data_IF_557590309371
#
_entry.id   IF_557590309371
#
_cell.length_a   1.000
_cell.length_b   1.000
_cell.length_c   1.000
_cell.angle_alpha   90.00
_cell.angle_beta   90.00
_cell.angle_gamma   90.00
#
_symmetry.space_group_name_H-M   'P 1'
#
loop_
_entity.id
_entity.type
_entity.pdbx_description
1 polymer ?
#
# COMPACT_ATOMS: atom_id res chain seq x y z
N UNK A 1 -2.49 -3.09 20.10
CA UNK A 1 -2.87 -2.14 18.96
C UNK A 1 -3.51 -2.68 18.04
N UNK A 2 -4.23 -2.50 17.14
CA UNK A 2 -5.37 -3.04 15.82
C UNK A 2 -4.49 -2.51 14.86
N UNK A 3 -4.15 -3.13 13.96
CA UNK A 3 -3.74 -2.84 12.56
C UNK A 3 -5.08 -2.19 11.53
N UNK A 4 -4.65 -1.44 11.05
CA UNK A 4 -5.45 -0.56 9.79
C UNK A 4 -5.33 -1.43 8.77
N UNK A 5 -6.12 -1.74 7.41
CA UNK A 5 -6.29 -1.97 5.98
C UNK A 5 -6.86 -1.38 5.33
N UNK A 6 -5.75 -0.87 4.02
CA UNK A 6 -6.64 -0.48 3.24
C UNK A 6 -6.70 -0.74 2.04
N UNK A 7 -7.56 -0.74 1.04
CA UNK A 7 -6.96 -1.19 -0.78
C UNK A 7 -6.85 -0.35 -1.14
N UNK A 8 -5.65 -0.70 -2.29
CA UNK A 8 -5.00 0.21 -3.06
C UNK A 8 -4.93 -0.12 -4.67
N UNK A 9 -4.71 0.87 -5.83
CA UNK A 9 -4.89 0.00 -6.77
C UNK A 9 -4.06 1.04 -7.87
N UNK A 10 -2.91 0.03 -8.18
CA UNK A 10 -1.93 1.53 -9.14
C UNK A 10 -1.43 1.04 -10.62
N UNK A 11 -1.78 1.67 -10.96
CA UNK A 11 -2.24 1.11 -12.09
C UNK A 11 -0.81 1.75 -13.65
N UNK A 12 0.39 2.44 -12.80
CA UNK A 12 1.44 2.44 -13.34
C UNK A 12 2.60 2.64 -13.12
N UNK A 13 3.77 2.30 -13.30
CA UNK A 13 4.89 2.29 -12.74
C UNK A 13 5.22 3.82 -11.61
N UNK A 14 4.47 4.89 -12.77
CA UNK A 14 4.74 6.47 -11.55
C UNK A 14 3.83 6.01 -10.13
N UNK A 15 3.02 5.34 -10.41
CA UNK A 15 1.61 5.13 -9.22
C UNK A 15 2.90 4.27 -7.99
N UNK A 16 3.17 3.37 -8.72
CA UNK A 16 3.77 2.56 -7.98
C UNK A 16 5.04 3.67 -7.03
N UNK A 17 5.93 4.39 -7.28
CA UNK A 17 6.72 5.03 -7.58
C UNK A 17 5.92 6.07 -6.24
N UNK A 18 5.44 6.56 -6.17
CA UNK A 18 4.78 7.65 -5.87
C UNK A 18 3.97 7.24 -4.52
N UNK A 19 3.17 6.03 -4.62
CA UNK A 19 3.14 5.20 -3.53
C UNK A 19 3.92 4.86 -2.61
N UNK A 20 4.70 4.18 -2.92
CA UNK A 20 5.64 3.91 -2.04
C UNK A 20 6.72 5.28 -1.46
N UNK A 21 6.71 6.28 -2.19
CA UNK A 21 7.47 7.17 -1.30
C UNK A 21 6.71 7.98 -0.19
N UNK A 22 5.66 8.17 -0.46
CA UNK A 22 4.52 8.12 0.53
C UNK A 22 4.48 7.29 2.02
N UNK A 23 4.81 5.44 1.47
CA UNK A 23 4.44 4.59 2.46
C UNK A 23 5.56 4.84 3.18
N UNK A 24 7.09 5.18 2.74
CA UNK A 24 8.38 5.68 3.50
C UNK A 24 7.99 6.67 4.60
N UNK A 25 6.93 7.17 4.47
CA UNK A 25 6.89 8.66 5.36
C UNK A 25 6.03 7.95 6.64
N UNK A 26 5.80 6.68 6.61
CA UNK A 26 5.09 6.05 7.92
C UNK A 26 5.74 5.23 8.68
N UNK A 27 5.85 5.94 9.98
CA UNK A 27 6.81 5.13 11.20
C UNK A 27 5.70 3.84 11.37
N UNK A 28 6.70 2.99 11.24
CA UNK A 28 6.20 1.58 11.26
C UNK A 28 6.10 0.97 10.18
N UNK A 29 6.06 -0.49 10.12
CA UNK A 29 5.58 -1.63 9.34
C UNK A 29 4.44 -1.39 8.51
N UNK A 30 4.24 -1.42 7.17
CA UNK A 30 3.47 -1.79 6.38
C UNK A 30 4.06 -2.98 5.01
N UNK A 31 3.15 -3.74 5.14
CA UNK A 31 3.10 -4.88 4.44
C UNK A 31 1.93 -4.46 3.19
N UNK A 32 1.79 -4.98 1.97
CA UNK A 32 1.31 -5.00 0.82
C UNK A 32 1.15 -6.46 -0.06
N UNK A 33 0.06 -6.40 -0.07
CA UNK A 33 -0.23 -7.59 -0.64
C UNK A 33 -1.50 -7.71 -1.54
N UNK A 34 -1.78 -9.00 -2.59
CA UNK A 34 -2.83 -9.10 -3.86
C UNK A 34 -3.38 -10.48 -3.10
N UNK A 35 -4.49 -10.46 -3.51
CA UNK A 35 -5.17 -11.53 -3.20
C UNK A 35 -4.95 -12.75 -4.05
N UNK A 36 -4.32 -12.43 -5.26
CA UNK A 36 -4.18 -13.65 -6.11
C UNK A 36 -2.38 -14.30 -5.82
N UNK A 37 -2.18 -13.43 -4.79
CA UNK A 37 -0.68 -13.73 -4.59
C UNK A 37 -0.16 -14.38 -3.30
N UNK A 38 0.58 -15.27 -2.90
CA UNK A 38 0.48 -15.92 -1.34
C UNK A 38 1.42 -15.11 -0.40
N UNK A 39 2.01 -14.41 -0.74
CA UNK A 39 3.32 -13.69 -0.25
C UNK A 39 2.83 -12.03 0.38
N UNK A 40 3.41 -11.14 1.35
CA UNK A 40 3.61 -9.36 1.11
C UNK A 40 4.92 -9.20 1.47
N UNK A 41 4.78 -8.37 0.60
CA UNK A 41 5.89 -7.78 0.32
C UNK A 41 5.87 -6.12 1.17
N UNK A 42 7.73 -5.66 1.52
CA UNK A 42 7.16 -4.57 2.55
C UNK A 42 6.86 -3.12 1.58
N UNK A 43 6.03 -3.00 2.25
CA UNK A 43 5.28 -1.59 1.24
C UNK A 43 5.96 -0.30 1.28
N UNK A 44 7.40 -0.31 1.72
CA UNK A 44 8.53 0.56 1.51
C UNK A 44 9.25 0.30 0.38
N UNK A 45 9.19 -0.61 -0.50
CA UNK A 45 10.11 -1.19 -1.45
C UNK A 45 9.39 -1.10 -2.93
N UNK A 46 9.90 -0.94 -3.39
CA UNK A 46 9.34 0.03 -5.17
C UNK A 46 9.50 -1.49 -5.88
N UNK A 47 10.69 -2.50 -5.38
CA UNK A 47 10.23 -3.92 -5.99
C UNK A 47 9.80 -4.80 -5.48
N UNK A 48 9.38 -4.54 -4.19
CA UNK A 48 8.51 -5.56 -3.43
C UNK A 48 6.84 -5.07 -4.02
N UNK A 49 6.55 -4.12 -4.11
CA UNK A 49 5.31 -3.35 -4.87
C UNK A 49 5.11 -3.91 -5.89
N UNK A 50 6.29 -3.38 -7.15
CA UNK A 50 6.01 -3.73 -7.97
C UNK A 50 5.47 -4.90 -8.75
N UNK A 51 6.57 -6.19 -7.96
CA UNK A 51 6.27 -7.45 -8.08
C UNK A 51 5.13 -7.75 -8.07
N UNK A 52 4.13 -7.44 -7.50
CA UNK A 52 2.93 -7.33 -7.50
C UNK A 52 1.59 -7.34 -8.29
N UNK A 53 2.13 -6.74 -9.10
CA UNK A 53 1.35 -6.41 -10.74
C UNK A 53 0.80 -5.01 -10.73
N UNK A 54 0.69 -4.35 -12.09
CA UNK A 54 0.10 -3.27 -12.17
C UNK A 54 -1.72 -3.80 -12.32
N UNK A 55 -2.31 -2.46 -12.36
CA UNK A 55 -4.08 -2.88 -12.48
C UNK A 55 -4.60 -4.03 -11.26
N UNK A 56 -3.89 -4.53 -10.02
CA UNK A 56 -4.13 -5.23 -9.38
C UNK A 56 -4.72 -4.48 -7.69
N UNK A 57 -5.85 -5.11 -7.31
CA UNK A 57 -6.34 -5.06 -6.05
C UNK A 57 -5.54 -5.17 -5.36
N UNK A 58 -4.88 -4.53 -4.42
CA UNK A 58 -3.91 -4.47 -3.08
C UNK A 58 -4.11 -4.04 -2.09
N UNK A 59 -3.61 -5.19 -1.21
CA UNK A 59 -4.41 -4.48 0.36
C UNK A 59 -2.96 -4.26 1.25
N UNK A 60 -3.22 -3.00 1.53
CA UNK A 60 -2.31 -2.43 2.88
C UNK A 60 -2.29 -2.77 3.99
N UNK A 61 -1.82 -3.58 4.54
CA UNK A 61 -1.49 -3.84 6.00
C UNK A 61 -0.80 -2.67 7.10
N UNK A 62 -1.35 -1.58 7.90
CA UNK A 62 -0.19 -0.78 8.58
C UNK A 62 -0.58 -1.76 10.42
N UNK A 63 1.07 -2.26 10.63
CA UNK A 63 1.01 -2.93 11.73
C UNK A 63 -0.02 -1.99 13.06
N UNK A 64 0.86 -0.87 13.34
CA UNK A 64 0.53 0.06 14.03
C UNK A 64 -0.73 1.23 14.26
N UNK A 65 -1.60 0.66 12.74
CA UNK A 65 -2.77 1.55 12.97
C UNK A 65 -1.98 3.01 11.77
N UNK A 66 -3.12 3.53 11.01
CA UNK A 66 -3.24 4.43 10.72
C UNK A 66 -3.73 5.59 10.94
N UNK A 67 -3.49 7.04 11.22
CA UNK A 67 -4.23 8.19 11.39
C UNK A 67 -5.31 8.27 10.10
N UNK A 68 -6.36 8.88 10.45
CA UNK A 68 -7.06 9.68 8.91
C UNK A 68 -6.31 10.73 8.26
N UNK A 69 -5.38 11.22 8.73
CA UNK A 69 -4.11 12.23 8.15
C UNK A 69 -3.67 11.33 7.18
N UNK A 70 -3.04 10.31 7.85
CA UNK A 70 -1.99 10.15 6.83
C UNK A 70 -2.70 9.54 5.64
N UNK A 71 -3.99 8.37 6.30
CA UNK A 71 -4.93 7.82 4.90
C UNK A 71 -5.43 8.68 4.20
N UNK A 72 -5.25 9.91 4.52
CA UNK A 72 -5.83 10.63 3.54
C UNK A 72 -4.99 11.08 2.58
N UNK A 73 -3.96 11.09 2.12
CA UNK A 73 -2.10 11.01 1.49
C UNK A 73 -2.59 9.84 0.30
N UNK A 74 -2.91 9.02 0.82
CA UNK A 74 -3.43 7.90 -0.01
C UNK A 74 -4.50 7.88 -1.04
N UNK A 75 -5.40 9.02 -0.95
CA UNK A 75 -6.65 9.31 -1.61
C UNK A 75 -6.60 8.77 -3.43
N UNK A 76 -5.57 9.35 -3.96
CA UNK A 76 -5.32 9.14 -5.26
C UNK A 76 -5.01 7.72 -5.85
N UNK A 77 -4.71 6.75 -4.58
CA UNK A 77 -4.84 5.20 -4.91
C UNK A 77 -5.87 4.34 -3.99
N UNK A 78 -6.74 4.90 -3.59
CA UNK A 78 -7.34 3.81 -2.60
C UNK A 78 -8.55 3.66 -3.43
N UNK A 79 -8.98 2.61 -3.49
CA UNK A 79 -9.89 1.70 -4.37
C UNK A 79 -11.39 2.68 -3.69
N UNK A 80 -12.55 3.31 -3.93
CA UNK A 80 -13.91 3.41 -3.45
C UNK A 80 -14.23 2.19 -3.48
N UNK A 81 -14.94 2.13 -1.79
CA UNK A 81 -15.77 1.40 -1.29
C UNK A 81 -17.07 0.68 -1.67
#
# INVERSE_FOLDING_TARGET
MESTNIRVKLNSVEQVRQFVETMRKYDGDVDVYSSNRNYLVDGKSILGVFSLGLDQELTVKFYNGATESFINTLQPFMLAA
#
